data_IF_401190171770
#
_entry.id   IF_401190171770
#
_cell.length_a   1.000
_cell.length_b   1.000
_cell.length_c   1.000
_cell.angle_alpha   90.00
_cell.angle_beta   90.00
_cell.angle_gamma   90.00
#
_symmetry.space_group_name_H-M   'P 1'
#
loop_
_entity.id
_entity.type
_entity.pdbx_description
1 polymer ?
#
# COMPACT_ATOMS: atom_id res chain seq x y z
N UNK A 1 4.46 17.55 14.86
CA UNK A 1 5.06 16.19 15.38
C UNK A 1 3.86 15.64 15.58
N UNK A 2 2.68 15.19 14.83
CA UNK A 2 1.28 14.30 15.79
C UNK A 2 1.86 12.57 15.70
N UNK A 3 1.48 12.54 17.15
CA UNK A 3 1.95 10.76 17.36
C UNK A 3 1.51 10.75 16.60
N UNK A 4 2.11 9.40 16.01
CA UNK A 4 1.41 8.06 15.56
C UNK A 4 -0.26 8.29 15.36
N UNK A 5 -1.24 8.13 14.75
CA UNK A 5 -2.31 7.48 15.16
C UNK A 5 -2.54 6.04 16.22
N UNK A 6 -3.23 6.43 17.17
CA UNK A 6 -3.38 4.71 18.37
C UNK A 6 -4.02 3.40 17.79
N UNK A 7 -3.78 2.70 17.55
CA UNK A 7 -4.33 1.36 17.11
C UNK A 7 -5.89 1.65 16.96
N UNK A 8 -6.41 2.07 18.21
CA UNK A 8 -8.10 2.06 18.08
C UNK A 8 -8.50 2.80 17.30
N UNK A 9 -8.10 4.00 16.60
CA UNK A 9 -8.10 5.72 16.14
C UNK A 9 -8.32 4.55 14.59
N UNK A 10 -7.05 3.85 14.27
CA UNK A 10 -6.88 3.33 13.04
C UNK A 10 -7.81 2.24 12.91
N UNK A 11 -8.17 1.61 13.69
CA UNK A 11 -9.26 0.71 13.63
C UNK A 11 -10.52 1.08 13.23
N UNK A 12 -11.00 2.41 13.76
CA UNK A 12 -12.16 3.29 14.20
C UNK A 12 -11.82 3.97 12.54
N UNK A 13 -11.08 3.87 11.94
CA UNK A 13 -11.17 4.74 10.37
C UNK A 13 -11.60 3.60 9.62
N UNK A 14 -11.55 2.55 9.93
CA UNK A 14 -12.31 1.11 8.92
C UNK A 14 -13.91 0.98 8.96
N UNK A 15 -14.40 1.50 10.04
CA UNK A 15 -16.19 1.66 10.12
C UNK A 15 -16.77 2.17 8.74
N UNK A 16 -17.30 1.31 8.61
CA UNK A 16 -18.60 1.75 7.58
C UNK A 16 -19.65 2.19 8.17
N UNK A 17 -19.45 3.67 8.41
CA UNK A 17 -20.97 4.45 8.65
C UNK A 17 -21.54 4.36 7.64
N UNK A 18 -22.62 4.11 7.95
CA UNK A 18 -23.81 4.77 7.06
C UNK A 18 -24.35 6.17 7.45
N UNK A 19 -23.57 7.65 6.53
CA UNK A 19 -23.63 8.92 6.84
C UNK A 19 -24.96 9.25 8.09
N UNK A 20 -25.65 8.94 8.89
CA UNK A 20 -27.14 9.08 9.25
C UNK A 20 -27.40 8.82 10.99
N UNK A 21 -26.37 8.03 11.51
CA UNK A 21 -26.79 7.26 12.62
C UNK A 21 -25.75 7.31 13.85
N UNK A 22 -26.01 7.79 14.04
CA UNK A 22 -25.17 7.53 15.67
C UNK A 22 -25.10 6.34 17.04
N UNK A 23 -23.75 5.69 16.41
CA UNK A 23 -23.57 4.43 17.25
C UNK A 23 -23.81 4.24 18.70
N UNK A 24 -24.33 3.04 18.91
CA UNK A 24 -23.74 2.75 20.43
C UNK A 24 -22.45 2.36 20.48
N UNK A 25 -20.95 2.40 20.90
CA UNK A 25 -19.97 1.78 20.74
C UNK A 25 -20.01 0.42 21.45
N UNK A 26 -21.02 -0.10 22.18
CA UNK A 26 -21.29 -1.33 22.31
C UNK A 26 -22.11 -1.83 21.37
N UNK A 27 -22.96 -1.73 20.56
CA UNK A 27 -23.17 -2.55 19.58
C UNK A 27 -22.21 -2.78 17.91
N UNK A 28 -21.35 -2.44 17.85
CA UNK A 28 -20.69 -2.14 16.71
C UNK A 28 -20.13 -3.91 16.92
N UNK A 29 -20.57 -4.30 15.16
CA UNK A 29 -20.44 -5.40 14.82
C UNK A 29 -19.64 -5.76 14.22
N UNK A 30 -19.22 -7.17 14.25
CA UNK A 30 -17.94 -7.53 13.36
C UNK A 30 -18.12 -7.10 12.16
N UNK A 31 -19.57 -6.97 11.27
CA UNK A 31 -19.95 -6.95 9.80
C UNK A 31 -19.56 -5.36 9.54
N UNK A 32 -19.57 -4.48 10.72
CA UNK A 32 -19.54 -2.64 10.23
C UNK A 32 -17.72 -2.33 9.73
N UNK A 33 -16.49 -3.52 9.89
CA UNK A 33 -15.36 -3.06 9.64
C UNK A 33 -15.22 -3.32 8.00
N UNK A 34 -15.03 -2.77 7.57
CA UNK A 34 -14.17 -2.71 6.29
C UNK A 34 -12.71 -3.86 6.21
N UNK A 35 -11.88 -4.51 5.77
CA UNK A 35 -11.77 -5.37 4.94
C UNK A 35 -10.36 -3.99 4.69
N UNK A 36 -8.90 -4.40 5.17
CA UNK A 36 -7.96 -3.76 4.52
C UNK A 36 -6.89 -4.19 4.04
N UNK A 37 -6.16 -3.25 3.54
CA UNK A 37 -4.52 -3.79 3.29
C UNK A 37 -4.29 -3.63 1.76
N UNK A 38 -3.85 -4.20 0.88
CA UNK A 38 -2.90 -4.18 -0.02
C UNK A 38 -2.73 -5.17 -1.33
N UNK A 39 -3.39 -4.62 -2.34
CA UNK A 39 -3.16 -5.42 -3.62
C UNK A 39 -1.64 -5.44 -4.58
N UNK A 40 -1.06 -6.30 -4.58
CA UNK A 40 0.49 -6.67 -5.01
C UNK A 40 0.25 -7.62 -6.04
N UNK A 41 0.95 -6.79 -7.47
CA UNK A 41 0.81 -7.53 -8.77
C UNK A 41 2.18 -7.97 -9.44
N UNK A 42 2.54 -9.29 -9.45
CA UNK A 42 3.48 -9.90 -10.08
C UNK A 42 3.72 -9.91 -11.88
N UNK A 43 4.93 -9.09 -12.27
CA UNK A 43 5.14 -8.84 -13.37
C UNK A 43 6.14 -9.50 -14.05
N UNK A 44 6.98 -10.14 -13.59
CA UNK A 44 8.56 -10.94 -13.94
C UNK A 44 8.21 -12.61 -13.43
N UNK A 45 8.19 -13.20 -14.42
CA UNK A 45 8.29 -15.33 -14.18
C UNK A 45 8.72 -15.95 -15.08
N UNK A 46 10.36 -15.22 -14.29
CA UNK A 46 11.73 -15.59 -14.75
C UNK A 46 12.09 -17.50 -14.35
N UNK A 47 11.29 -18.13 -14.12
CA UNK A 47 11.46 -19.89 -13.73
C UNK A 47 11.52 -19.82 -12.31
N UNK A 48 11.94 -20.82 -11.41
CA UNK A 48 12.02 -21.04 -10.39
C UNK A 48 12.87 -19.97 -9.21
N UNK A 49 13.86 -19.49 -9.74
CA UNK A 49 14.67 -18.29 -8.45
C UNK A 49 13.87 -17.69 -8.59
N UNK A 50 12.81 -16.71 -9.72
CA UNK A 50 11.65 -15.50 -9.72
C UNK A 50 10.49 -16.03 -8.80
N UNK A 51 10.25 -17.12 -9.06
CA UNK A 51 9.14 -17.90 -7.89
C UNK A 51 9.14 -17.98 -6.54
N UNK A 52 10.44 -18.31 -6.00
CA UNK A 52 11.22 -18.52 -4.21
C UNK A 52 10.87 -16.66 -4.25
N UNK A 53 11.70 -16.07 -5.17
CA UNK A 53 12.16 -14.45 -4.46
C UNK A 53 10.63 -13.54 -4.42
N UNK A 54 9.36 -13.88 -5.41
CA UNK A 54 7.95 -13.53 -5.18
C UNK A 54 6.89 -14.15 -4.09
N UNK A 55 7.57 -15.47 -3.73
CA UNK A 55 6.85 -16.02 -2.35
C UNK A 55 7.38 -15.34 -1.29
N UNK A 56 9.00 -15.15 -1.42
CA UNK A 56 9.83 -14.61 0.15
C UNK A 56 8.93 -13.42 -0.05
N UNK A 57 8.82 -12.33 -0.78
CA UNK A 57 8.25 -11.09 -1.30
C UNK A 57 7.26 -10.82 -0.32
N UNK A 58 6.18 -11.83 -0.85
CA UNK A 58 4.76 -11.67 -0.12
C UNK A 58 4.75 -12.44 1.61
N UNK A 59 5.25 -13.09 1.52
CA UNK A 59 5.78 -13.32 3.07
C UNK A 59 6.24 -12.33 3.55
N UNK A 60 7.34 -11.80 3.31
CA UNK A 60 7.75 -10.56 4.38
C UNK A 60 6.88 -9.53 4.12
N UNK A 61 6.37 -9.62 3.36
CA UNK A 61 5.02 -8.06 3.75
C UNK A 61 4.30 -8.84 4.38
N UNK A 62 3.23 -9.69 4.82
CA UNK A 62 2.88 -10.37 5.69
C UNK A 62 3.30 -10.76 7.25
N UNK A 63 4.57 -10.70 7.20
CA UNK A 63 5.46 -10.73 8.14
C UNK A 63 5.68 -9.41 8.89
N UNK A 64 6.16 -8.52 7.85
CA UNK A 64 6.40 -6.92 8.46
C UNK A 64 4.98 -6.33 9.44
N UNK A 65 3.87 -6.74 8.16
CA UNK A 65 2.61 -5.62 8.71
C UNK A 65 2.41 -6.57 9.95
N UNK A 66 2.01 -8.05 10.64
CA UNK A 66 2.01 -8.72 11.77
C UNK A 66 2.90 -7.92 12.79
N UNK A 67 4.13 -7.85 12.33
CA UNK A 67 5.15 -7.77 13.29
C UNK A 67 4.94 -5.56 13.87
N UNK A 68 4.48 -5.30 13.02
CA UNK A 68 4.47 -3.66 13.11
C UNK A 68 3.28 -3.48 13.82
N UNK A 69 2.26 -4.44 13.54
CA UNK A 69 0.61 -3.95 14.47
C UNK A 69 1.56 -4.42 15.97
N UNK A 70 1.76 -5.63 16.08
CA UNK A 70 2.34 -6.60 17.47
C UNK A 70 3.23 -5.20 18.36
N UNK A 71 3.90 -4.67 17.42
CA UNK A 71 5.15 -3.67 17.98
C UNK A 71 4.61 -2.62 18.88
N UNK A 72 2.75 -1.87 18.15
CA UNK A 72 2.28 -0.84 18.39
C UNK A 72 1.87 -0.75 19.66
N UNK A 73 1.74 -1.94 20.36
CA UNK A 73 1.09 -1.78 21.55
C UNK A 73 1.99 -2.59 23.10
N UNK A 74 1.91 -2.26 24.26
CA UNK A 74 1.91 -3.25 25.20
C UNK A 74 0.74 -3.90 25.77
N UNK A 75 1.16 -4.79 26.29
CA UNK A 75 0.74 -5.81 26.55
C UNK A 75 -0.30 -5.81 28.26
N UNK A 76 -0.28 -4.17 28.44
CA UNK A 76 -0.83 -4.16 29.58
C UNK A 76 -1.78 -2.77 29.12
N UNK A 77 -2.34 -2.67 28.02
CA UNK A 77 -3.60 -2.06 27.09
C UNK A 77 -4.35 -2.88 26.93
N UNK A 78 -5.44 -3.12 27.24
CA UNK A 78 -6.17 -4.44 26.46
C UNK A 78 -7.40 -3.69 25.49
N UNK A 79 -7.50 -2.25 25.52
CA UNK A 79 -8.10 -1.84 24.71
C UNK A 79 -7.33 -1.89 23.36
N UNK A 80 -5.78 -0.81 23.26
CA UNK A 80 -4.80 -1.50 22.24
C UNK A 80 -4.36 -2.85 21.95
N UNK A 81 -4.77 -4.01 22.86
CA UNK A 81 -4.56 -5.43 22.16
C UNK A 81 -5.65 -6.03 21.33
N UNK A 82 -7.04 -5.48 21.76
CA UNK A 82 -7.87 -6.32 20.93
C UNK A 82 -8.53 -5.28 19.84
N UNK A 83 -7.94 -3.94 19.64
CA UNK A 83 -7.94 -3.17 18.75
C UNK A 83 -6.86 -3.97 17.32
N UNK A 84 -5.93 -4.26 17.74
CA UNK A 84 -4.57 -4.97 17.06
C UNK A 84 -4.75 -5.98 16.57
N UNK A 85 -5.66 -6.95 17.35
CA UNK A 85 -6.18 -8.47 17.35
C UNK A 85 -7.40 -8.27 15.84
N UNK A 86 -8.26 -6.99 15.91
CA UNK A 86 -9.04 -7.03 15.42
C UNK A 86 -8.53 -6.22 14.47
N UNK A 87 -7.56 -5.55 14.17
CA UNK A 87 -6.89 -5.43 12.61
C UNK A 87 -6.37 -6.21 11.84
N UNK A 88 -5.61 -7.06 12.65
CA UNK A 88 -5.09 -8.12 12.18
C UNK A 88 -5.95 -9.38 11.75
N UNK A 89 -7.31 -9.60 12.21
CA UNK A 89 -8.34 -10.20 11.52
C UNK A 89 -8.85 -9.48 9.78
N UNK A 90 -9.11 -8.19 9.88
CA UNK A 90 -9.40 -7.19 8.72
C UNK A 90 -8.70 -7.45 8.09
N UNK A 91 -7.08 -7.60 8.36
CA UNK A 91 -6.14 -7.34 7.12
C UNK A 91 -5.97 -8.41 5.84
N UNK A 92 -5.76 -7.74 4.62
CA UNK A 92 -5.96 -8.82 3.51
C UNK A 92 -4.86 -8.28 2.62
N UNK A 93 -4.24 -9.37 1.89
CA UNK A 93 -3.17 -9.30 0.84
C UNK A 93 -3.68 -9.97 -0.16
N UNK A 94 -4.08 -9.13 -0.95
CA UNK A 94 -4.69 -9.75 -2.44
C UNK A 94 -2.92 -9.70 -3.50
N UNK A 95 -3.21 -10.70 -3.56
CA UNK A 95 -1.78 -11.70 -4.48
C UNK A 95 -2.28 -11.90 -5.73
N UNK A 96 -2.03 -10.61 -7.32
CA UNK A 96 -1.99 -11.29 -8.12
C UNK A 96 -0.40 -11.44 -9.13
N UNK A 97 -0.85 -12.37 -9.24
CA UNK A 97 0.31 -13.32 -10.46
C UNK A 97 -0.02 -14.14 -11.63
N UNK A 98 -1.24 -13.51 -11.95
CA UNK A 98 -1.25 -14.59 -13.47
C UNK A 98 -0.54 -14.39 -14.14
N UNK A 99 0.22 -15.23 -15.14
CA UNK A 99 1.08 -15.07 -15.69
C UNK A 99 0.88 -14.04 -17.20
N UNK A 100 -0.66 -14.70 -17.56
CA UNK A 100 -1.43 -14.61 -19.01
C UNK A 100 -1.50 -13.05 -19.24
N UNK A 101 -2.17 -12.45 -17.60
CA UNK A 101 -2.66 -10.71 -17.76
C UNK A 101 -1.59 -10.09 -17.26
N UNK A 102 -0.62 -10.47 -16.72
CA UNK A 102 0.40 -9.95 -16.01
C UNK A 102 1.52 -9.73 -16.20
N UNK A 103 1.82 -10.47 -17.21
CA UNK A 103 3.31 -11.03 -18.07
C UNK A 103 4.16 -9.66 -18.55
N UNK A 104 5.18 -9.49 -18.12
CA UNK A 104 5.58 -7.67 -18.69
C UNK A 104 4.51 -6.44 -18.56
N UNK A 105 3.64 -6.75 -17.83
CA UNK A 105 2.38 -5.63 -18.33
C UNK A 105 3.32 -4.49 -17.50
N UNK A 106 3.37 -3.24 -18.47
CA UNK A 106 3.33 -1.78 -17.77
C UNK A 106 2.65 -1.24 -16.89
N UNK A 107 2.98 0.07 -16.36
CA UNK A 107 2.38 0.58 -15.26
C UNK A 107 0.80 1.04 -15.19
N UNK A 108 0.73 1.32 -16.96
CA UNK A 108 -0.14 2.05 -17.65
C UNK A 108 -1.56 0.77 -17.85
N UNK A 109 -1.08 -0.47 -17.85
CA UNK A 109 -1.89 -1.89 -17.99
C UNK A 109 -2.42 -1.84 -17.16
N UNK A 110 -1.22 -1.86 -15.87
CA UNK A 110 -1.57 -2.47 -14.35
C UNK A 110 -2.97 -1.83 -13.56
N UNK A 111 -2.91 -0.44 -14.33
CA UNK A 111 -3.49 0.64 -13.09
C UNK A 111 -5.03 0.18 -14.30
N UNK A 112 -5.40 -0.28 -15.67
CA UNK A 112 -6.28 -0.72 -16.07
C UNK A 112 -6.82 -2.18 -15.21
N UNK A 113 -6.41 -3.08 -15.40
CA UNK A 113 -6.14 -4.28 -14.81
C UNK A 113 -6.39 -4.01 -13.38
N UNK A 114 -6.13 -3.18 -12.79
CA UNK A 114 -6.27 -2.94 -11.18
C UNK A 114 -7.32 -2.35 -11.06
N UNK A 115 -8.42 -1.00 -11.65
CA UNK A 115 -9.74 -0.41 -12.09
C UNK A 115 -10.28 -1.77 -12.07
N UNK A 116 -9.76 -2.58 -12.91
CA UNK A 116 -11.19 -4.23 -13.16
C UNK A 116 -11.15 -5.00 -12.31
N UNK A 117 -9.96 -5.01 -11.53
CA UNK A 117 -10.11 -6.22 -10.93
C UNK A 117 -10.77 -5.67 -9.43
N UNK A 118 -10.93 -4.26 -9.13
CA UNK A 118 -11.15 -3.43 -8.26
C UNK A 118 -12.90 -4.31 -8.21
N UNK A 119 -13.65 -3.49 -9.73
CA UNK A 119 -15.13 -3.25 -10.34
C UNK A 119 -15.77 -4.65 -10.03
N UNK A 120 -14.36 -6.40 -10.12
CA UNK A 120 -15.08 -7.21 -10.45
C UNK A 120 -14.77 -8.15 -8.94
N UNK A 121 -14.39 -7.21 -7.92
CA UNK A 121 -14.29 -7.42 -6.37
C UNK A 121 -13.41 -8.89 -6.70
N UNK A 122 -12.14 -8.84 -7.54
CA UNK A 122 -11.05 -9.63 -7.40
C UNK A 122 -9.61 -8.73 -6.78
N UNK A 123 -10.03 -7.43 -6.46
CA UNK A 123 -8.96 -6.56 -5.44
C UNK A 123 -9.43 -6.21 -4.38
N UNK A 124 -8.87 -5.73 -3.18
CA UNK A 124 -9.11 -5.07 -2.30
C UNK A 124 -9.23 -3.66 -3.00
N UNK A 125 -11.22 -3.40 -3.04
CA UNK A 125 -11.24 -2.03 -2.64
C UNK A 125 -11.35 -0.87 -1.40
N UNK A 126 -9.66 -0.24 -1.81
CA UNK A 126 -9.74 1.34 -0.52
C UNK A 126 -10.50 2.16 -0.88
N UNK A 127 -11.59 2.03 -1.80
CA UNK A 127 -12.26 2.62 -2.80
C UNK A 127 -13.22 3.76 -1.51
N UNK A 128 -13.33 3.65 -0.67
CA UNK A 128 -13.46 4.31 0.71
C UNK A 128 -12.66 5.69 1.07
N UNK A 129 -11.18 5.22 0.78
CA UNK A 129 -10.54 6.31 0.83
C UNK A 129 -9.88 6.98 -0.24
N UNK A 130 -10.35 8.03 -0.78
CA UNK A 130 -9.59 8.57 -2.18
C UNK A 130 -8.37 8.30 -1.79
N UNK A 131 -7.64 8.87 -0.76
CA UNK A 131 -6.01 8.82 -0.69
C UNK A 131 -5.47 7.49 -0.73
N UNK A 132 -6.12 6.19 -0.58
CA UNK A 132 -5.42 4.89 -0.61
C UNK A 132 -5.71 4.43 -2.20
N UNK A 133 -6.10 4.75 -3.19
CA UNK A 133 -5.86 4.72 -4.43
C UNK A 133 -4.49 4.07 -4.95
N UNK A 134 -3.90 3.28 -4.19
CA UNK A 134 -2.76 2.61 -4.72
C UNK A 134 -2.58 0.88 -4.95
N UNK A 135 -1.34 0.27 -5.56
CA UNK A 135 -0.89 -0.83 -5.46
C UNK A 135 0.81 -1.30 -5.43
N UNK A 136 0.88 -2.35 -5.22
CA UNK A 136 2.09 -3.02 -5.20
C UNK A 136 2.59 -3.31 -6.65
N UNK A 137 3.97 -3.29 -7.30
CA UNK A 137 4.22 -4.28 -8.42
C UNK A 137 5.83 -4.68 -7.59
N UNK A 138 5.59 -6.26 -8.33
CA UNK A 138 6.93 -7.13 -8.37
C UNK A 138 7.28 -7.27 -9.54
N UNK A 139 7.85 -5.94 -10.50
CA UNK A 139 8.98 -6.69 -11.16
C UNK A 139 9.98 -7.24 -11.18
N UNK A 140 10.56 -7.16 -12.67
CA UNK A 140 12.12 -8.17 -12.91
C UNK A 140 13.09 -7.96 -12.12
N UNK A 141 12.97 -6.02 -11.86
CA UNK A 141 14.02 -5.81 -10.71
C UNK A 141 14.07 -6.06 -9.22
N UNK A 142 12.86 -5.69 -8.72
CA UNK A 142 12.04 -6.33 -7.54
C UNK A 142 12.44 -7.83 -7.28
N UNK A 143 12.11 -7.99 -8.18
CA UNK A 143 12.75 -10.43 -7.44
C UNK A 143 13.79 -10.79 -7.92
N UNK A 144 14.91 -10.04 -8.70
CA UNK A 144 15.98 -9.95 -8.80
C UNK A 144 17.01 -9.52 -7.66
N UNK A 145 16.68 -8.13 -7.20
CA UNK A 145 16.51 -7.19 -5.64
C UNK A 145 16.45 -8.65 -4.15
N UNK A 146 14.86 -9.02 -4.67
CA UNK A 146 14.85 -9.68 -3.36
C UNK A 146 15.27 -11.25 -3.23
N UNK A 147 15.43 -11.94 -4.31
CA UNK A 147 16.68 -13.16 -4.50
C UNK A 147 17.81 -12.96 -3.38
N UNK A 148 18.33 -11.61 -3.74
CA UNK A 148 19.60 -11.31 -3.19
C UNK A 148 19.68 -10.92 -1.50
N UNK A 149 18.08 -10.55 -1.09
CA UNK A 149 17.94 -10.34 -0.06
C UNK A 149 17.67 -8.49 0.52
N UNK A 150 17.88 -8.33 -0.71
CA UNK A 150 17.09 -6.59 -0.44
C UNK A 150 15.74 -6.32 -0.64
N UNK A 151 15.00 -6.37 0.13
CA UNK A 151 13.80 -6.03 -0.36
C UNK A 151 12.85 -4.89 -0.35
N UNK A 152 12.39 -4.72 -1.76
CA UNK A 152 11.61 -3.47 -1.67
C UNK A 152 10.82 -3.68 -2.71
N UNK A 153 9.87 -2.43 -2.96
CA UNK A 153 8.53 -3.22 -3.72
C UNK A 153 8.16 -1.31 -4.23
N UNK A 154 7.76 -1.79 -5.63
CA UNK A 154 7.12 -0.85 -5.98
C UNK A 154 5.66 -0.27 -6.06
N UNK A 155 5.61 0.87 -5.01
CA UNK A 155 4.30 2.07 -4.80
C UNK A 155 3.48 2.67 -6.15
N UNK A 156 2.86 2.24 -6.35
CA UNK A 156 1.96 2.92 -7.73
C UNK A 156 0.87 2.93 -7.18
N UNK A 157 0.42 4.61 -7.87
CA UNK A 157 -0.79 5.13 -7.83
C UNK A 157 -1.59 5.01 -9.02
N UNK A 158 -2.86 4.72 -8.48
CA UNK A 158 -3.73 3.60 -9.27
C UNK A 158 -4.20 4.92 -10.18
N UNK A 159 -4.76 6.00 -9.92
CA UNK A 159 -5.25 6.73 -10.69
C UNK A 159 -4.62 7.96 -11.03
N UNK A 160 -3.28 7.69 -11.31
CA UNK A 160 -2.24 8.46 -11.80
C UNK A 160 -2.76 9.10 -13.08
N UNK A 161 -2.65 10.05 -13.67
CA UNK A 161 -2.89 11.12 -14.80
C UNK A 161 -1.35 12.06 -15.35
N UNK A 162 -0.65 11.53 -16.15
CA UNK A 162 0.15 12.04 -16.96
C UNK A 162 0.24 13.40 -16.72
N UNK A 163 -1.06 13.73 -18.01
CA UNK A 163 -1.37 15.21 -18.15
C UNK A 163 -1.93 15.85 -16.93
N UNK A 164 -2.05 15.42 -15.86
CA UNK A 164 -2.77 16.25 -14.48
C UNK A 164 -1.26 16.98 -13.63
N UNK A 165 -0.41 16.47 -14.15
CA UNK A 165 0.94 16.53 -13.35
C UNK A 165 1.98 17.60 -14.38
N UNK A 166 1.28 17.61 -15.62
CA UNK A 166 1.69 18.77 -16.31
C UNK A 166 1.72 20.19 -15.81
N UNK A 167 2.13 21.06 -14.62
CA UNK A 167 2.37 22.06 -14.51
C UNK A 167 2.47 22.77 -15.65
N UNK A 168 1.81 24.44 -15.64
CA UNK A 168 1.53 25.17 -16.50
C UNK A 168 3.13 25.17 -16.93
N UNK A 169 3.97 25.80 -15.95
CA UNK A 169 5.10 26.20 -16.10
C UNK A 169 6.34 25.15 -16.27
N UNK A 170 6.54 24.57 -17.20
CA UNK A 170 7.85 23.54 -17.25
C UNK A 170 9.28 24.30 -17.22
N UNK A 171 9.38 25.55 -17.25
CA UNK A 171 10.63 26.41 -17.10
C UNK A 171 11.12 26.54 -15.81
N UNK A 172 10.25 26.31 -15.27
CA UNK A 172 10.70 26.70 -13.47
C UNK A 172 11.07 25.09 -12.84
N UNK A 173 10.46 24.17 -12.67
CA UNK A 173 10.63 22.97 -11.55
C UNK A 173 10.13 22.11 -12.77
N UNK A 174 11.21 20.60 -12.51
CA UNK A 174 11.21 19.97 -13.38
C UNK A 174 10.41 19.05 -12.83
N UNK A 175 9.57 17.57 -13.28
CA UNK A 175 8.87 17.03 -12.92
C UNK A 175 9.42 16.23 -12.06
N UNK A 176 8.68 16.10 -10.17
CA UNK A 176 9.52 15.23 -9.54
C UNK A 176 8.85 14.04 -9.04
N UNK A 177 7.23 13.87 -9.95
CA UNK A 177 6.80 12.27 -9.90
C UNK A 177 5.97 12.19 -10.81
N UNK A 178 6.37 10.40 -10.79
CA UNK A 178 6.04 9.83 -12.79
C UNK A 178 4.51 8.40 -11.90
N UNK A 179 4.06 8.83 -10.44
CA UNK A 179 2.64 7.68 -10.47
C UNK A 179 3.09 7.04 -9.61
N UNK A 180 4.24 6.40 -9.46
CA UNK A 180 5.28 5.54 -8.58
C UNK A 180 5.98 5.98 -7.44
N UNK A 181 6.83 5.26 -6.68
CA UNK A 181 7.95 5.59 -5.89
C UNK A 181 8.25 4.13 -5.62
N UNK A 182 9.89 3.66 -5.43
CA UNK A 182 10.48 2.57 -4.66
C UNK A 182 10.05 2.48 -2.95
N UNK A 183 9.79 1.60 -2.15
CA UNK A 183 9.22 1.45 -0.87
C UNK A 183 10.16 0.16 0.03
N UNK A 184 10.39 0.42 0.99
CA UNK A 184 10.99 -0.72 1.45
C UNK A 184 9.49 -1.38 1.76
N UNK A 185 9.98 -2.98 1.97
CA UNK A 185 8.65 -3.95 2.24
C UNK A 185 8.36 -4.13 4.00
N UNK A 186 9.15 -3.05 4.69
CA UNK A 186 8.93 -2.85 5.92
C UNK A 186 8.43 -1.82 6.82
N UNK A 187 8.13 -1.37 5.65
CA UNK A 187 7.19 0.23 5.72
C UNK A 187 5.97 0.60 5.17
N UNK A 188 4.95 -1.01 5.50
CA UNK A 188 3.50 -0.69 4.99
C UNK A 188 2.93 -0.30 5.69
N UNK A 189 3.16 0.16 7.10
CA UNK A 189 2.07 0.78 8.15
C UNK A 189 2.34 1.98 8.52
N UNK A 190 3.42 2.41 7.89
CA UNK A 190 3.46 3.67 7.76
C UNK A 190 2.97 4.52 6.64
N UNK A 191 3.22 3.87 5.54
CA UNK A 191 2.24 4.25 4.50
C UNK A 191 1.10 4.10 4.36
N UNK A 192 0.22 3.29 5.29
CA UNK A 192 -0.58 3.11 5.05
C UNK A 192 -1.62 4.37 6.07
N UNK A 193 -0.84 4.59 7.26
CA UNK A 193 -1.08 6.06 7.99
C UNK A 193 -0.79 7.43 7.46
N UNK A 194 0.26 6.72 6.30
CA UNK A 194 0.21 8.80 5.62
C UNK A 194 -0.91 9.03 5.10
N UNK A 195 -1.38 8.03 4.08
CA UNK A 195 -2.53 8.08 3.49
C UNK A 195 -3.71 8.05 3.49
N UNK A 196 -3.48 8.59 5.58
CA UNK A 196 -4.69 9.09 5.90
C UNK A 196 -4.66 10.38 5.21
N UNK A 197 -3.68 11.43 5.62
CA UNK A 197 -3.55 12.40 5.15
C UNK A 197 -2.77 13.06 4.17
N UNK A 198 -2.05 12.06 3.29
CA UNK A 198 -1.19 12.70 2.32
C UNK A 198 -1.86 11.88 0.37
N UNK A 199 -1.73 12.35 0.03
CA UNK A 199 -1.68 11.95 -1.60
C UNK A 199 -0.35 11.10 -1.26
N UNK A 200 -0.18 10.22 -2.56
CA UNK A 200 1.45 9.47 -2.95
C UNK A 200 1.91 10.57 -3.39
N UNK A 201 1.91 11.28 -4.12
CA UNK A 201 2.78 12.27 -4.42
C UNK A 201 3.60 12.94 -3.58
N UNK A 202 2.95 13.52 -2.49
CA UNK A 202 3.28 14.28 -1.27
C UNK A 202 4.33 13.26 -0.31
N UNK A 203 4.25 12.01 -0.67
CA UNK A 203 4.54 11.08 0.54
C UNK A 203 6.30 10.72 -0.23
N UNK A 204 6.09 10.46 -1.87
CA UNK A 204 7.13 9.61 -2.81
C UNK A 204 8.47 10.56 -2.54
N UNK A 205 9.66 10.28 -2.79
CA UNK A 205 10.84 10.75 -2.38
C UNK A 205 10.83 11.35 -3.85
N UNK A 206 11.67 12.27 -3.90
CA UNK A 206 12.05 13.21 -5.32
C UNK A 206 12.79 12.50 -6.19
N UNK A 207 12.07 12.46 -7.36
CA UNK A 207 12.27 11.88 -8.28
C UNK A 207 14.08 13.24 -8.88
N UNK A 208 15.02 12.04 -9.09
CA UNK A 208 16.06 12.96 -9.75
C UNK A 208 16.37 12.49 -10.64
N UNK A 209 16.90 13.42 -11.79
CA UNK A 209 16.77 13.23 -13.39
C UNK A 209 15.36 12.41 -14.39
N UNK A 210 14.40 12.29 -13.64
CA UNK A 210 13.34 11.22 -13.84
C UNK A 210 13.63 10.07 -13.87
N UNK A 211 14.85 9.79 -13.01
CA UNK A 211 14.84 8.45 -12.19
C UNK A 211 14.47 8.03 -11.01
N UNK A 212 13.83 6.73 -10.68
CA UNK A 212 13.71 6.98 -8.65
C UNK A 212 15.11 6.11 -8.62
N UNK A 213 16.11 7.02 -7.52
CA UNK A 213 17.29 6.48 -7.13
C UNK A 213 16.78 6.40 -5.51
N UNK A 214 15.87 6.49 -5.09
CA UNK A 214 15.78 6.66 -3.11
C UNK A 214 14.51 6.06 -3.39
N UNK A 215 14.82 4.92 -2.25
CA UNK A 215 14.11 3.94 -1.60
C UNK A 215 13.50 4.58 -0.40
N UNK A 216 12.12 4.87 -0.47
CA UNK A 216 11.56 5.60 0.37
C UNK A 216 11.49 4.21 1.43
N UNK A 217 12.02 5.32 3.16
CA UNK A 217 12.53 4.71 4.15
C UNK A 217 11.64 5.04 5.57
N UNK A 218 10.35 6.21 4.95
CA UNK A 218 9.06 6.02 6.01
C UNK A 218 10.14 7.47 6.42
N UNK A 219 9.21 8.29 6.98
CA UNK A 219 9.18 9.85 7.12
C UNK A 219 10.91 10.53 6.35
N UNK A 220 10.57 10.76 5.13
CA UNK A 220 11.31 11.87 4.35
C UNK A 220 11.23 13.12 4.87
N UNK A 221 10.50 13.46 5.47
CA UNK A 221 9.95 14.86 5.83
C UNK A 221 11.47 15.69 6.13
N UNK A 222 12.45 16.20 5.26
CA UNK A 222 13.47 17.19 5.97
C UNK A 222 12.66 18.62 6.34
#
# INVERSE_FOLDING_TARGET
MDDPPLLPDLLTSLLEAPDDQIYDPNEILDHDYKEWGFNIYRTAYGGPDSDRAWEALVEDVRTHVRLQIQGRYTSENEEEVEAAKKLMSLFRLSVHADPETLQGADLDQLRQVHADNIRTGKALSNACWALRQMFFVADGEVLTDVATGDFWIKCVEADYVASRQVGRDRSRMPQRYFGWFKMRSNRFIELWLDLQFHHLESIAPPTIGGMHLEIWHGDDRL
#
